data_IF_184970946125
#
_entry.id   IF_184970946125
#
_cell.length_a   1.000
_cell.length_b   1.000
_cell.length_c   1.000
_cell.angle_alpha   90.00
_cell.angle_beta   90.00
_cell.angle_gamma   90.00
#
_symmetry.space_group_name_H-M   'P 1'
#
loop_
_entity.id
_entity.type
_entity.pdbx_description
1 polymer ?
#
# COMPACT_ATOMS: atom_id res chain seq x y z
N UNK A 1 11.22 -7.34 -1.07
CA UNK A 1 10.76 -6.49 0.31
C UNK A 1 10.34 -5.19 0.23
N UNK A 2 9.01 -5.17 -0.04
CA UNK A 2 8.16 -4.01 -0.16
C UNK A 2 7.73 -3.21 1.11
N UNK A 3 7.25 -1.85 1.31
CA UNK A 3 6.82 -1.29 2.13
C UNK A 3 5.87 0.22 1.95
N UNK A 4 6.11 0.76 3.05
CA UNK A 4 5.41 1.80 3.16
C UNK A 4 6.07 3.03 3.90
N UNK A 5 6.18 4.26 3.48
CA UNK A 5 6.43 5.33 5.12
C UNK A 5 4.71 5.41 5.34
N UNK A 6 4.41 5.60 6.29
CA UNK A 6 2.81 6.00 6.68
C UNK A 6 3.10 7.52 7.52
N UNK A 7 2.24 8.59 7.19
CA UNK A 7 2.76 9.66 8.08
C UNK A 7 1.96 10.32 9.31
N UNK A 8 0.82 9.19 9.29
CA UNK A 8 0.14 9.23 10.39
C UNK A 8 0.19 8.22 11.10
N UNK A 9 -0.09 7.94 12.18
CA UNK A 9 0.02 6.77 13.67
C UNK A 9 -1.13 6.14 12.85
N UNK A 10 -1.77 4.93 12.93
CA UNK A 10 -2.61 3.68 12.80
C UNK A 10 -3.44 4.13 13.89
N UNK A 11 -4.76 4.08 13.44
CA UNK A 11 -5.94 4.31 14.30
C UNK A 11 -6.88 3.58 13.61
N UNK A 12 -7.75 2.58 14.19
CA UNK A 12 -8.79 1.85 14.08
C UNK A 12 -10.19 2.74 13.14
N UNK A 13 -10.51 2.49 11.91
CA UNK A 13 -11.62 3.13 11.34
C UNK A 13 -12.74 2.41 10.79
N UNK A 14 -13.39 3.10 9.94
CA UNK A 14 -14.52 2.22 8.99
C UNK A 14 -13.99 2.09 7.84
N UNK A 15 -14.74 0.97 6.68
CA UNK A 15 -13.58 0.83 5.48
C UNK A 15 -13.66 2.24 4.48
N UNK A 16 -14.71 3.05 5.02
CA UNK A 16 -15.05 4.62 3.69
C UNK A 16 -13.78 5.48 4.60
N UNK A 17 -13.11 5.45 5.85
CA UNK A 17 -12.35 6.45 6.53
C UNK A 17 -10.75 6.35 6.13
N UNK A 18 -10.35 6.94 4.58
CA UNK A 18 -8.70 6.98 4.84
C UNK A 18 -8.36 8.54 5.70
N UNK A 19 -7.39 8.34 5.90
CA UNK A 19 -6.15 9.08 6.68
C UNK A 19 -4.89 9.10 6.39
N UNK A 20 -3.86 9.83 6.90
CA UNK A 20 -2.65 10.19 6.05
C UNK A 20 -2.53 11.51 5.45
N UNK A 21 -1.25 11.77 4.70
CA UNK A 21 -1.17 12.96 3.84
C UNK A 21 -0.01 12.79 2.93
N UNK A 22 0.39 13.68 2.27
CA UNK A 22 0.83 13.67 0.88
C UNK A 22 2.68 13.37 1.35
N UNK A 23 3.01 13.44 2.58
CA UNK A 23 4.57 12.59 3.19
C UNK A 23 4.19 11.08 3.30
N UNK A 24 3.46 10.33 2.54
CA UNK A 24 3.04 9.38 2.61
C UNK A 24 3.89 8.74 1.36
N UNK A 25 4.37 7.40 1.07
CA UNK A 25 5.11 7.22 -0.05
C UNK A 25 5.24 5.47 0.37
N UNK A 26 5.24 4.72 -1.04
CA UNK A 26 5.31 3.35 -1.13
C UNK A 26 6.82 3.09 -1.62
N UNK A 27 7.32 1.89 -0.71
CA UNK A 27 8.63 1.68 -1.48
C UNK A 27 8.45 0.06 -1.69
N UNK A 28 9.65 0.05 -3.05
CA UNK A 28 10.57 -1.34 -3.39
C UNK A 28 12.12 -1.38 -3.16
N UNK A 29 12.73 -2.45 -2.11
CA UNK A 29 13.90 -2.10 -1.96
C UNK A 29 14.31 -3.96 -2.84
N UNK A 30 13.43 -4.70 -2.70
CA UNK A 30 13.88 -5.57 -3.60
C UNK A 30 12.67 -6.49 -3.91
N UNK A 31 12.80 -7.15 -4.92
CA UNK A 31 14.30 -7.47 -6.17
C UNK A 31 14.35 -6.31 -7.14
N UNK A 32 15.91 -6.19 -7.54
CA UNK A 32 15.99 -5.10 -8.23
C UNK A 32 16.08 -3.85 -7.67
N UNK A 33 16.58 -2.58 -8.21
CA UNK A 33 16.62 -1.25 -8.22
C UNK A 33 15.64 -0.70 -6.87
N UNK A 34 16.05 -0.10 -5.91
CA UNK A 34 15.02 0.35 -5.34
C UNK A 34 14.25 1.13 -5.90
N UNK A 35 13.03 1.00 -6.18
CA UNK A 35 11.93 2.07 -6.39
C UNK A 35 10.78 2.87 -5.21
N UNK A 36 10.52 4.21 -5.74
CA UNK A 36 9.63 5.16 -4.28
C UNK A 36 8.82 5.48 -5.24
N UNK A 37 7.68 5.20 -4.69
CA UNK A 37 6.53 5.86 -5.14
C UNK A 37 5.59 7.02 -4.18
N UNK A 38 5.86 8.40 -4.58
CA UNK A 38 5.33 9.47 -3.76
C UNK A 38 4.06 9.73 -4.63
N UNK A 39 3.21 10.45 -3.30
CA UNK A 39 1.73 10.75 -3.69
C UNK A 39 2.10 12.00 -4.77
N UNK A 40 1.22 11.01 -5.92
CA UNK A 40 1.02 12.18 -7.27
C UNK A 40 1.12 13.05 -7.17
N UNK A 41 0.08 14.19 -6.22
CA UNK A 41 -0.46 15.21 -6.38
C UNK A 41 -1.36 15.59 -6.95
N UNK A 42 -1.83 14.80 -7.82
CA UNK A 42 -2.96 14.71 -8.59
C UNK A 42 -4.26 14.35 -7.22
N UNK A 43 -4.83 15.43 -6.83
CA UNK A 43 -5.72 15.13 -6.09
C UNK A 43 -7.18 15.42 -7.04
N UNK A 44 -7.27 14.38 -8.03
CA UNK A 44 -8.68 14.79 -9.00
C UNK A 44 -9.88 13.78 -8.68
N UNK A 45 -10.49 13.95 -7.43
CA UNK A 45 -11.85 13.58 -6.85
C UNK A 45 -11.62 11.92 -6.33
N UNK A 46 -10.73 12.37 -4.79
CA UNK A 46 -11.36 11.37 -4.18
C UNK A 46 -10.02 10.06 -4.52
N UNK A 47 -8.60 10.74 -5.06
CA UNK A 47 -7.39 9.84 -5.16
C UNK A 47 -6.78 9.79 -4.21
N UNK A 48 -6.84 10.53 -3.01
CA UNK A 48 -5.84 10.95 -1.74
C UNK A 48 -6.33 10.02 -0.47
N UNK A 49 -5.98 8.30 -0.91
CA UNK A 49 -6.46 7.31 -0.38
C UNK A 49 -4.94 6.70 0.32
N UNK A 50 -4.45 7.47 1.22
CA UNK A 50 -3.35 7.16 1.84
C UNK A 50 -3.00 5.84 2.36
N UNK A 51 -3.87 5.92 3.96
CA UNK A 51 -3.93 4.50 4.62
C UNK A 51 -4.93 4.85 5.00
N UNK A 52 -5.46 3.44 5.83
CA UNK A 52 -6.64 2.85 6.48
C UNK A 52 -6.22 1.61 7.08
N UNK A 53 -7.01 1.50 8.31
CA UNK A 53 -6.94 0.23 8.79
C UNK A 53 -8.29 0.10 9.61
N UNK A 54 -8.90 -1.35 9.19
CA UNK A 54 -10.21 -1.93 9.73
C UNK A 54 -9.77 -3.07 10.37
N UNK A 55 -11.16 -3.95 11.19
CA UNK A 55 -10.25 -5.04 11.97
C UNK A 55 -10.17 -5.96 10.67
N UNK A 56 -10.22 -6.18 9.62
CA UNK A 56 -10.28 -7.03 8.55
C UNK A 56 -8.65 -7.01 7.74
N UNK A 57 -8.25 -5.86 8.14
CA UNK A 57 -7.05 -5.26 7.04
C UNK A 57 -6.39 -4.15 7.35
N UNK A 58 -5.21 -4.02 7.46
CA UNK A 58 -4.17 -2.75 7.02
C UNK A 58 -4.15 -1.96 5.70
N UNK A 59 -4.27 -0.76 4.84
CA UNK A 59 -3.95 -0.45 4.11
C UNK A 59 -3.33 0.78 3.84
N UNK A 60 -2.30 0.67 2.57
CA UNK A 60 -1.50 1.88 2.19
C UNK A 60 -1.87 2.23 0.66
N UNK A 61 -2.47 3.18 0.40
CA UNK A 61 -3.01 3.66 -1.32
C UNK A 61 -3.86 3.11 -1.68
N UNK A 62 -4.92 3.76 -1.61
CA UNK A 62 -6.54 2.85 -2.09
C UNK A 62 -6.61 2.40 -3.95
N UNK A 63 -6.87 1.40 -3.83
CA UNK A 63 -6.67 0.95 -5.07
C UNK A 63 -7.90 1.47 -5.97
N UNK A 64 -7.90 0.80 -7.43
CA UNK A 64 -8.81 1.52 -8.12
C UNK A 64 -10.05 0.66 -7.48
N UNK A 65 -11.59 0.69 -8.54
CA UNK A 65 -13.03 0.66 -7.88
C UNK A 65 -13.04 -0.86 -7.00
N UNK A 66 -12.21 -1.63 -8.13
CA UNK A 66 -12.70 -3.16 -7.82
C UNK A 66 -11.70 -3.92 -7.29
N UNK A 67 -10.33 -3.42 -6.97
CA UNK A 67 -8.53 -3.87 -6.83
C UNK A 67 -8.74 -3.48 -5.40
N UNK A 68 -7.74 -4.41 -5.19
CA UNK A 68 -7.08 -4.30 -3.72
C UNK A 68 -5.90 -2.65 -3.58
N UNK A 69 -5.52 -2.27 -2.41
CA UNK A 69 -5.06 -0.94 -2.41
C UNK A 69 -3.30 -1.32 -2.65
N UNK A 70 -2.43 -0.41 -3.08
CA UNK A 70 -0.82 -0.99 -3.57
C UNK A 70 -0.27 -1.70 -2.62
N UNK A 71 -0.60 -1.58 -0.72
CA UNK A 71 -0.31 -2.71 0.04
C UNK A 71 -1.76 -2.95 0.83
N UNK A 72 -2.41 -3.68 0.49
CA UNK A 72 -3.18 -4.58 1.89
C UNK A 72 -2.70 -5.85 2.33
N UNK A 73 -2.32 -5.60 3.88
CA UNK A 73 -2.42 -6.74 5.03
C UNK A 73 -3.43 -7.25 5.04
N UNK A 74 -3.72 -8.17 5.13
CA UNK A 74 -5.04 -9.01 5.70
C UNK A 74 -4.70 -9.28 7.47
N UNK A 75 -6.10 -9.57 7.89
CA UNK A 75 -5.79 -10.32 9.31
C UNK A 75 -5.19 -11.56 9.55
N UNK A 76 -4.45 -11.47 10.64
CA UNK A 76 -3.47 -12.17 10.80
C UNK A 76 -2.05 -12.35 9.93
N UNK A 77 -1.55 -11.28 8.93
CA UNK A 77 -0.38 -10.84 8.23
C UNK A 77 0.48 -12.17 8.01
N UNK A 78 -0.31 -12.64 7.54
CA UNK A 78 0.44 -14.26 6.91
C UNK A 78 0.02 -13.76 5.44
N UNK A 79 -1.32 -12.82 4.13
CA UNK A 79 -1.55 -13.29 2.96
C UNK A 79 -1.81 -11.73 2.91
N UNK A 80 -1.10 -11.23 1.40
CA UNK A 80 -1.14 -9.87 1.53
C UNK A 80 -1.45 -9.56 -0.01
N UNK A 81 -2.16 -8.58 -0.81
CA UNK A 81 -2.34 -8.33 -1.81
C UNK A 81 -1.81 -6.93 -2.26
N UNK A 82 -1.32 -6.41 -3.52
CA UNK A 82 -1.05 -5.42 -4.07
C UNK A 82 -1.64 -5.11 -5.47
N UNK A 83 -1.92 -4.34 -5.67
CA UNK A 83 -2.78 -3.54 -6.64
C UNK A 83 -2.04 -2.06 -7.35
N UNK A 84 -2.79 -1.72 -8.70
CA UNK A 84 -2.15 0.08 -9.05
C UNK A 84 -3.43 0.48 -7.80
N UNK A 85 -2.45 1.90 -7.50
CA UNK A 85 -2.83 2.74 -6.29
C UNK A 85 -2.96 4.09 -7.26
N UNK A 86 -4.17 5.09 -7.64
CA UNK A 86 -4.55 6.35 -7.98
C UNK A 86 -3.54 7.18 -7.15
N UNK A 87 -3.52 6.84 -5.39
CA UNK A 87 -2.86 8.38 -4.88
C UNK A 87 -1.14 7.84 -5.00
N UNK A 88 -0.74 6.93 -5.57
CA UNK A 88 0.77 6.80 -5.52
C UNK A 88 1.08 7.01 -7.26
N UNK A 89 0.02 6.78 -8.07
CA UNK A 89 0.68 5.99 -9.28
C UNK A 89 1.27 4.61 -9.63
N UNK A 90 0.99 4.17 -8.84
CA UNK A 90 2.07 2.71 -8.42
C UNK A 90 1.01 1.89 -9.05
N UNK A 91 2.17 0.69 -9.65
CA UNK A 91 1.68 -1.13 -9.94
C UNK A 91 1.85 -1.97 -9.17
N UNK A 92 1.51 -2.99 -9.13
CA UNK A 92 1.60 -3.95 -8.65
C UNK A 92 3.12 -4.08 -8.16
N UNK A 93 3.44 -3.34 -6.93
CA UNK A 93 4.47 -3.76 -5.84
C UNK A 93 5.57 -4.96 -6.02
N UNK A 94 4.55 -6.34 -6.10
CA UNK A 94 5.55 -7.70 -5.84
C UNK A 94 5.71 -7.56 -7.23
N UNK A 95 7.49 -8.04 -7.58
CA UNK A 95 7.69 -8.61 -8.69
C UNK A 95 7.18 -9.54 -9.07
N UNK A 96 6.92 -10.56 -10.46
CA UNK A 96 6.31 -11.25 -10.89
C UNK A 96 6.59 -12.62 -10.38
N UNK A 97 7.79 -13.38 -9.99
CA UNK A 97 8.02 -14.01 -9.18
C UNK A 97 7.79 -14.50 -7.93
N UNK A 98 7.55 -13.46 -7.13
CA UNK A 98 7.07 -13.44 -5.89
C UNK A 98 5.85 -13.69 -5.73
N UNK A 99 4.65 -13.45 -6.88
CA UNK A 99 3.49 -13.71 -7.21
C UNK A 99 2.55 -15.11 -7.04
N UNK A 100 1.90 -15.40 -6.01
CA UNK A 100 1.00 -16.67 -5.65
C UNK A 100 -0.36 -16.47 -6.63
N UNK A 101 -0.47 -15.07 -6.91
CA UNK A 101 -2.18 -15.45 -7.81
C UNK A 101 -1.89 -14.23 -8.12
N UNK A 102 -2.50 -13.89 -9.55
CA UNK A 102 -2.56 -12.44 -10.39
C UNK A 102 -4.16 -12.14 -11.02
N UNK A 103 -4.70 -11.05 -10.65
CA UNK A 103 -5.93 -10.57 -11.59
C UNK A 103 -5.84 -9.68 -12.26
N UNK A 104 -6.41 -9.83 -13.58
CA UNK A 104 -6.51 -8.77 -14.56
C UNK A 104 -7.89 -7.58 -14.41
N UNK A 105 -7.55 -6.11 -13.84
CA UNK A 105 -8.37 -5.08 -13.56
C UNK A 105 -8.83 -4.50 -14.98
N UNK A 106 -8.46 -5.18 -15.96
CA UNK A 106 -8.98 -4.11 -17.18
C UNK A 106 -7.41 -2.96 -17.57
N UNK A 107 -6.80 -2.87 -19.10
CA UNK A 107 -6.18 -1.86 -19.38
C UNK A 107 -5.16 -2.39 -18.84
N UNK A 108 -4.73 -3.06 -18.70
CA UNK A 108 -2.91 -3.60 -18.39
C UNK A 108 -3.14 -3.11 -16.94
N UNK A 109 -3.53 -3.05 -16.09
CA UNK A 109 -3.43 -3.36 -14.54
C UNK A 109 -4.07 -4.07 -14.20
N UNK A 110 -3.06 -4.88 -13.07
CA UNK A 110 -3.22 -6.01 -12.34
C UNK A 110 -3.09 -6.09 -11.09
N UNK A 111 -4.10 -6.57 -10.13
CA UNK A 111 -3.16 -7.10 -8.81
C UNK A 111 -2.63 -8.52 -8.58
N UNK A 112 -2.18 -8.93 -7.58
CA UNK A 112 -1.47 -10.05 -6.84
C UNK A 112 -1.70 -10.07 -5.81
N UNK A 113 -2.08 -11.29 -5.46
CA UNK A 113 -1.49 -11.93 -4.00
C UNK A 113 -0.09 -12.67 -3.88
N UNK A 114 0.07 -12.26 -2.15
CA UNK A 114 1.69 -13.02 -2.24
C UNK A 114 1.78 -13.10 -0.60
N UNK A 115 2.69 -14.31 -0.18
CA UNK A 115 2.83 -14.54 1.03
C UNK A 115 3.20 -13.80 1.95
N UNK A 116 3.34 -13.25 3.14
CA UNK A 116 4.51 -11.98 4.15
C UNK A 116 4.94 -13.61 5.26
N UNK A 117 6.32 -13.28 4.54
CA UNK A 117 6.95 -13.80 5.66
C UNK A 117 7.58 -13.02 6.79
N UNK A 118 7.33 -11.61 7.08
CA UNK A 118 7.29 -10.92 8.36
C UNK A 118 7.06 -9.63 8.14
N UNK A 119 6.96 -8.74 8.83
CA UNK A 119 6.23 -7.40 9.08
C UNK A 119 6.98 -6.61 10.42
N UNK A 120 8.18 -5.67 9.77
CA UNK A 120 8.40 -5.07 10.44
C UNK A 120 7.69 -3.67 10.30
N UNK A 121 7.69 -2.77 11.64
CA UNK A 121 7.29 -1.30 12.10
C UNK A 121 7.99 -0.72 12.57
N UNK A 122 8.47 0.20 11.83
CA UNK A 122 9.27 1.22 12.63
C UNK A 122 9.22 2.56 12.93
N UNK A 123 9.15 2.97 14.13
CA UNK A 123 9.26 4.35 14.50
C UNK A 123 10.17 4.98 14.82
N UNK A 124 10.00 6.52 14.48
CA UNK A 124 10.89 7.39 14.91
C UNK A 124 10.57 8.03 16.17
N UNK A 125 11.98 8.50 17.12
CA UNK A 125 11.59 9.11 18.28
C UNK A 125 12.62 10.58 17.83
N UNK A 126 12.01 11.63 17.88
CA UNK A 126 12.57 12.93 17.97
C UNK A 126 13.01 12.83 19.19
N UNK A 127 14.49 13.13 19.12
CA UNK A 127 15.51 14.27 19.85
C UNK A 127 15.18 15.33 19.61
N UNK A 128 13.90 15.78 20.66
CA UNK A 128 13.93 16.98 20.92
C UNK A 128 15.24 17.30 22.02
N UNK A 129 15.59 18.23 21.39
CA UNK A 129 17.11 19.08 22.39
C UNK A 129 16.12 20.36 23.30
#
# INVERSE_FOLDING_TARGET
MVGAFCSQVWQPGSELSYYGNGQSFLFRLRPGSPSIWRWCGESVNGTDRFQRATARFLEVGGGLDSGPAALRLETGLEMAQSGPSPTFNSECLIAPEDREMQSDLGEGKEYCNFRVSAVDVLGFKSSAF
#
